data_IF_561909763559
#
_entry.id   IF_561909763559
#
_cell.length_a   1.000
_cell.length_b   1.000
_cell.length_c   1.000
_cell.angle_alpha   90.00
_cell.angle_beta   90.00
_cell.angle_gamma   90.00
#
_symmetry.space_group_name_H-M   'P 1'
#
loop_
_entity.id
_entity.type
_entity.pdbx_description
1 polymer ?
#
# COMPACT_ATOMS: atom_id res chain seq x y z
N UNK A 1 -42.86 -25.74 53.95
CA UNK A 1 -42.62 -27.25 52.75
C UNK A 1 -41.67 -26.25 51.62
N UNK A 2 -40.45 -26.23 51.83
CA UNK A 2 -40.06 -27.81 51.08
C UNK A 2 -39.63 -26.79 49.31
N UNK A 3 -38.50 -26.67 49.04
CA UNK A 3 -37.26 -26.71 47.68
C UNK A 3 -36.57 -25.92 47.75
N UNK A 4 -35.13 -25.99 47.78
CA UNK A 4 -33.73 -25.57 47.49
C UNK A 4 -33.99 -25.77 45.82
N UNK A 5 -33.19 -24.12 45.64
CA UNK A 5 -32.83 -24.18 44.60
C UNK A 5 -31.53 -23.23 44.12
N UNK A 6 -30.63 -23.92 43.96
CA UNK A 6 -29.26 -23.40 43.66
C UNK A 6 -29.18 -22.23 41.94
N UNK A 7 -28.82 -21.76 42.12
CA UNK A 7 -28.40 -20.88 40.74
C UNK A 7 -26.59 -20.10 41.17
N UNK A 8 -25.47 -20.35 41.04
CA UNK A 8 -24.61 -20.89 39.59
C UNK A 8 -24.46 -19.26 38.98
N UNK A 9 -23.39 -18.99 39.47
CA UNK A 9 -22.57 -17.99 38.83
C UNK A 9 -22.31 -18.21 37.40
N UNK A 10 -22.91 -17.25 36.94
CA UNK A 10 -22.65 -17.37 35.10
C UNK A 10 -21.11 -16.76 34.93
N UNK A 11 -19.81 -17.51 34.95
CA UNK A 11 -18.82 -17.02 34.18
C UNK A 11 -19.03 -17.12 32.52
N UNK A 12 -19.13 -16.22 31.81
CA UNK A 12 -19.76 -15.76 30.38
C UNK A 12 -17.96 -15.76 29.58
N UNK A 13 -16.94 -17.06 29.76
CA UNK A 13 -16.13 -16.94 29.66
C UNK A 13 -16.28 -16.56 27.65
N UNK A 14 -15.44 -15.31 27.76
CA UNK A 14 -15.29 -14.77 26.35
C UNK A 14 -14.09 -15.43 25.75
N UNK A 15 -14.68 -16.38 24.93
CA UNK A 15 -13.37 -17.05 24.40
C UNK A 15 -12.90 -15.57 23.00
N UNK A 16 -12.07 -15.19 23.59
CA UNK A 16 -11.26 -14.56 22.27
C UNK A 16 -10.75 -15.30 21.36
N UNK A 17 -11.36 -15.97 20.13
CA UNK A 17 -10.98 -16.14 19.33
C UNK A 17 -9.78 -15.34 18.83
N UNK A 18 -8.25 -15.11 19.00
CA UNK A 18 -7.07 -14.38 18.77
C UNK A 18 -7.38 -14.64 17.61
N UNK A 19 -7.89 -14.35 16.51
CA UNK A 19 -7.96 -14.06 14.97
C UNK A 19 -5.91 -13.78 14.81
N UNK A 20 -5.26 -14.66 14.55
CA UNK A 20 -3.91 -14.40 14.48
C UNK A 20 -4.05 -14.75 13.42
N UNK A 21 -3.72 -13.76 12.50
CA UNK A 21 -3.30 -13.26 11.27
C UNK A 21 -1.93 -14.01 10.80
N UNK A 22 -1.97 -15.26 10.91
CA UNK A 22 -1.08 -16.05 10.22
C UNK A 22 -0.74 -15.90 8.65
N UNK A 23 -0.15 -14.94 8.26
CA UNK A 23 0.40 -14.81 7.06
C UNK A 23 1.74 -15.14 7.08
N UNK A 24 1.97 -16.14 6.60
CA UNK A 24 3.15 -17.05 6.04
C UNK A 24 3.47 -18.36 5.95
N UNK A 25 2.39 -18.65 5.12
CA UNK A 25 1.77 -20.30 4.66
C UNK A 25 3.82 -20.69 3.69
N UNK A 26 3.59 -21.78 3.85
CA UNK A 26 4.82 -22.91 3.55
C UNK A 26 4.18 -23.08 2.17
N UNK A 27 4.56 -22.94 0.89
CA UNK A 27 4.04 -23.48 -0.27
C UNK A 27 3.90 -24.49 -0.46
N UNK A 28 4.78 -26.01 -0.01
CA UNK A 28 4.18 -27.08 -0.05
C UNK A 28 4.35 -27.56 1.70
N UNK A 29 3.70 -28.99 2.36
CA UNK A 29 3.44 -29.19 3.44
C UNK A 29 4.99 -30.16 3.85
N UNK A 30 5.38 -30.19 2.46
CA UNK A 30 6.69 -31.40 2.48
C UNK A 30 7.63 -31.23 3.52
N UNK A 31 7.96 -32.17 4.46
CA UNK A 31 9.78 -31.61 4.95
C UNK A 31 10.71 -32.36 4.95
N UNK A 32 11.16 -31.36 3.85
CA UNK A 32 12.29 -31.95 3.11
C UNK A 32 13.57 -31.98 4.33
N UNK A 33 13.37 -31.10 5.46
CA UNK A 33 14.67 -31.61 6.43
C UNK A 33 14.34 -33.00 6.86
N UNK A 34 13.21 -33.22 7.09
CA UNK A 34 13.25 -35.21 7.62
C UNK A 34 13.86 -36.36 6.65
N UNK A 35 13.80 -35.70 5.16
CA UNK A 35 13.90 -36.50 4.36
C UNK A 35 15.38 -36.71 3.88
N UNK A 36 16.00 -35.33 3.97
CA UNK A 36 16.85 -35.20 3.69
C UNK A 36 18.47 -35.12 5.11
N UNK A 37 17.73 -34.97 5.88
CA UNK A 37 19.34 -34.85 7.19
C UNK A 37 18.65 -35.83 8.71
N UNK A 38 17.12 -36.69 8.80
CA UNK A 38 16.77 -37.17 9.60
C UNK A 38 16.52 -38.85 9.05
N UNK A 39 16.18 -39.09 8.05
CA UNK A 39 16.35 -40.51 7.70
C UNK A 39 17.60 -41.07 7.52
N UNK A 40 17.83 -42.14 8.39
CA UNK A 40 19.19 -42.94 8.68
C UNK A 40 19.66 -43.54 6.98
N UNK A 41 20.70 -43.19 6.28
CA UNK A 41 21.20 -43.39 5.30
C UNK A 41 22.61 -43.74 5.39
N UNK A 42 23.67 -44.62 3.96
CA UNK A 42 24.63 -44.65 4.03
C UNK A 42 25.28 -45.21 4.87
N UNK A 43 24.59 -45.80 5.74
CA UNK A 43 25.28 -46.91 6.91
C UNK A 43 24.74 -48.68 6.00
N UNK A 44 25.55 -49.63 6.40
CA UNK A 44 25.22 -51.26 6.44
C UNK A 44 23.99 -51.22 6.10
N UNK A 45 23.29 -51.72 5.34
CA UNK A 45 22.13 -52.57 5.27
C UNK A 45 21.15 -51.16 5.22
N UNK A 46 21.48 -49.60 5.13
CA UNK A 46 20.67 -48.70 4.82
C UNK A 46 20.83 -48.08 3.70
N UNK A 47 19.38 -47.24 3.21
CA UNK A 47 19.91 -46.81 1.97
C UNK A 47 20.44 -46.03 1.51
N UNK A 48 20.74 -45.20 0.35
CA UNK A 48 21.83 -44.39 0.06
C UNK A 48 20.69 -43.22 0.43
N UNK A 49 21.28 -42.05 0.93
CA UNK A 49 21.29 -41.18 1.40
C UNK A 49 20.76 -39.99 0.64
N UNK A 50 19.34 -39.04 0.74
CA UNK A 50 18.37 -38.88 -0.62
C UNK A 50 19.06 -37.61 -0.71
N UNK A 51 19.02 -36.79 -1.35
CA UNK A 51 19.43 -35.27 -2.24
C UNK A 51 18.04 -35.46 -2.48
N UNK A 52 18.57 -33.82 -3.25
CA UNK A 52 17.48 -32.76 -3.78
C UNK A 52 16.95 -33.64 -5.09
N UNK A 53 18.41 -33.86 -5.84
CA UNK A 53 18.23 -34.87 -7.47
C UNK A 53 17.42 -35.86 -7.14
N UNK A 54 17.51 -36.72 -6.10
CA UNK A 54 16.78 -38.00 -6.13
C UNK A 54 15.25 -37.68 -6.05
N UNK A 55 14.78 -36.51 -5.94
CA UNK A 55 12.72 -36.09 -6.53
C UNK A 55 13.05 -35.33 -7.18
N UNK A 56 14.14 -33.93 -7.53
CA UNK A 56 13.85 -33.25 -8.42
C UNK A 56 14.77 -33.70 -8.80
N UNK A 57 13.84 -34.50 -10.35
CA UNK A 57 14.43 -34.82 -11.51
C UNK A 57 14.91 -33.89 -12.58
N UNK A 58 15.90 -33.44 -13.10
CA UNK A 58 16.48 -32.89 -14.05
C UNK A 58 16.54 -32.98 -15.45
N UNK A 59 15.62 -32.54 -16.67
CA UNK A 59 16.02 -32.83 -17.73
C UNK A 59 16.20 -31.42 -18.86
N UNK A 60 17.11 -31.20 -19.37
CA UNK A 60 16.91 -30.31 -20.45
C UNK A 60 17.28 -28.71 -19.42
N UNK A 61 18.34 -28.95 -18.40
CA UNK A 61 18.59 -27.22 -17.46
C UNK A 61 17.29 -27.10 -16.52
N UNK A 62 16.41 -28.16 -16.40
CA UNK A 62 14.65 -27.72 -15.55
C UNK A 62 14.76 -28.87 -15.03
N UNK A 63 14.56 -28.15 -13.57
CA UNK A 63 14.04 -29.16 -12.34
C UNK A 63 12.81 -29.42 -12.41
N UNK A 64 11.98 -30.96 -12.77
CA UNK A 64 10.76 -30.84 -12.09
C UNK A 64 10.51 -31.44 -10.88
N UNK A 65 8.94 -30.70 -10.30
CA UNK A 65 8.21 -31.32 -9.02
C UNK A 65 8.26 -32.96 -9.29
N UNK A 66 8.56 -33.30 -7.98
CA UNK A 66 8.42 -34.54 -8.02
C UNK A 66 6.88 -35.27 -8.21
N UNK A 67 6.29 -36.36 -8.20
CA UNK A 67 5.38 -37.04 -8.40
C UNK A 67 5.54 -38.32 -7.89
N UNK A 68 3.88 -38.72 -7.99
CA UNK A 68 3.40 -39.71 -6.62
C UNK A 68 4.32 -40.83 -7.20
N UNK A 69 5.14 -41.43 -7.96
CA UNK A 69 5.18 -42.52 -8.27
C UNK A 69 6.85 -42.65 -7.62
N UNK A 70 7.87 -41.45 -7.28
CA UNK A 70 8.81 -41.13 -6.24
C UNK A 70 8.32 -41.13 -5.30
N UNK A 71 6.89 -41.30 -4.51
CA UNK A 71 7.09 -41.46 -2.54
C UNK A 71 6.63 -43.18 -3.21
N UNK A 72 6.28 -43.96 -3.91
CA UNK A 72 6.22 -44.92 -3.96
C UNK A 72 6.79 -45.58 -4.05
N UNK A 73 7.97 -45.47 -3.87
CA UNK A 73 9.20 -46.15 -4.15
C UNK A 73 9.59 -46.67 -2.71
N UNK A 74 9.55 -45.50 -1.87
CA UNK A 74 9.62 -45.98 -0.12
C UNK A 74 8.50 -45.90 0.95
N UNK A 75 7.12 -45.10 0.14
CA UNK A 75 5.89 -45.52 0.85
C UNK A 75 4.92 -46.00 0.50
N UNK A 76 4.15 -46.96 0.99
CA UNK A 76 3.16 -48.03 0.58
C UNK A 76 1.80 -47.19 -0.11
N UNK A 77 1.74 -45.89 0.89
CA UNK A 77 0.33 -44.94 0.91
C UNK A 77 1.22 -43.69 0.00
N UNK A 78 2.31 -43.95 -1.00
CA UNK A 78 2.71 -43.13 -2.05
C UNK A 78 1.84 -41.80 -2.57
N UNK A 79 1.01 -42.40 -2.90
CA UNK A 79 -0.10 -41.49 -3.94
C UNK A 79 -1.06 -40.55 -2.48
N UNK A 80 -1.23 -41.00 -1.34
CA UNK A 80 -1.60 -40.29 -0.67
C UNK A 80 -0.99 -39.29 -0.36
N UNK A 81 0.31 -39.62 0.36
CA UNK A 81 1.43 -38.37 0.89
C UNK A 81 1.82 -37.42 -0.31
N UNK A 82 2.03 -37.71 -1.21
CA UNK A 82 2.28 -36.80 -2.01
C UNK A 82 0.79 -35.96 -2.65
N UNK A 83 -0.54 -36.42 -2.27
CA UNK A 83 -1.01 -35.44 -2.27
C UNK A 83 -1.41 -34.59 -1.72
N UNK A 84 -1.09 -35.13 0.02
CA UNK A 84 -1.08 -34.33 1.22
C UNK A 84 0.06 -33.32 0.73
N UNK A 85 1.65 -33.76 0.50
CA UNK A 85 2.57 -32.81 0.21
C UNK A 85 2.54 -31.48 -0.49
N UNK A 86 1.17 -31.90 -1.75
CA UNK A 86 1.76 -30.85 -2.50
C UNK A 86 0.35 -30.02 -2.26
N UNK A 87 -0.77 -30.29 -1.83
CA UNK A 87 -1.86 -29.37 -1.19
C UNK A 87 -1.57 -27.99 -0.68
N UNK A 88 -1.02 -26.81 -1.51
CA UNK A 88 -0.77 -25.32 -1.38
C UNK A 88 -1.37 -24.84 -0.10
N UNK A 89 -0.49 -24.49 0.66
CA UNK A 89 -1.17 -24.24 1.43
C UNK A 89 -1.10 -22.57 1.51
N UNK A 90 -2.05 -22.19 1.00
CA UNK A 90 -2.34 -20.77 0.42
C UNK A 90 -1.58 -19.85 -0.28
N UNK A 91 -0.32 -20.10 -0.30
CA UNK A 91 0.59 -19.46 -1.22
C UNK A 91 0.53 -19.43 -2.78
N UNK A 92 -0.48 -18.47 -3.04
CA UNK A 92 -0.52 -18.26 -4.50
C UNK A 92 0.81 -17.89 -5.38
N UNK A 93 1.40 -18.79 -6.06
CA UNK A 93 2.35 -18.33 -6.68
C UNK A 93 2.51 -16.68 -7.64
N UNK A 94 3.25 -15.73 -7.07
CA UNK A 94 2.68 -14.24 -8.18
C UNK A 94 2.91 -14.56 -8.99
N UNK A 95 1.97 -13.98 -9.77
CA UNK A 95 2.11 -14.12 -11.37
C UNK A 95 3.28 -12.71 -11.44
N UNK A 96 3.90 -13.77 -12.94
CA UNK A 96 5.30 -12.97 -13.22
C UNK A 96 6.53 -13.51 -13.03
N UNK A 97 6.51 -14.76 -12.59
CA UNK A 97 7.93 -15.33 -11.81
C UNK A 97 8.82 -16.20 -13.19
N UNK A 98 8.27 -16.13 -14.27
CA UNK A 98 9.56 -16.92 -15.33
C UNK A 98 10.30 -15.48 -15.68
N UNK A 99 11.19 -15.45 -14.94
CA UNK A 99 13.12 -14.67 -15.31
C UNK A 99 13.93 -15.78 -16.39
N UNK A 100 14.21 -14.84 -17.25
CA UNK A 100 15.37 -15.68 -17.89
C UNK A 100 16.45 -16.35 -16.82
N UNK A 101 15.97 -17.77 -16.61
CA UNK A 101 17.33 -18.56 -15.69
C UNK A 101 17.89 -19.58 -16.25
N UNK A 102 18.93 -20.00 -16.25
CA UNK A 102 19.96 -21.57 -16.24
C UNK A 102 20.12 -21.96 -15.14
N UNK A 103 19.68 -23.15 -14.45
CA UNK A 103 20.41 -24.11 -13.32
C UNK A 103 21.36 -24.57 -13.80
N UNK A 104 21.74 -25.18 -15.27
CA UNK A 104 23.10 -25.77 -15.37
C UNK A 104 23.98 -24.65 -15.51
N UNK A 105 23.91 -23.65 -16.00
CA UNK A 105 25.08 -22.22 -15.93
C UNK A 105 25.46 -22.06 -14.19
N UNK A 106 24.76 -22.18 -13.15
CA UNK A 106 24.57 -21.41 -12.24
C UNK A 106 25.03 -22.33 -11.30
N UNK A 107 24.92 -23.90 -11.63
CA UNK A 107 25.63 -25.10 -10.92
C UNK A 107 26.78 -24.95 -11.08
N UNK A 108 27.45 -25.03 -12.73
CA UNK A 108 28.86 -24.93 -12.77
C UNK A 108 29.68 -24.16 -12.45
N UNK A 109 29.03 -22.95 -11.49
CA UNK A 109 29.76 -21.84 -10.91
C UNK A 109 30.56 -22.45 -10.31
N UNK A 110 32.02 -22.12 -10.05
CA UNK A 110 32.66 -22.32 -8.43
C UNK A 110 32.32 -22.00 -7.14
N UNK A 111 31.45 -20.69 -7.82
CA UNK A 111 30.75 -20.08 -6.66
C UNK A 111 29.73 -20.33 -5.86
N UNK A 112 28.90 -21.49 -6.40
CA UNK A 112 28.16 -22.41 -6.47
C UNK A 112 28.64 -23.51 -5.95
N UNK A 113 29.07 -24.39 -6.64
CA UNK A 113 29.68 -25.83 -6.07
C UNK A 113 28.50 -26.86 -6.29
N UNK A 114 27.34 -26.53 -7.18
CA UNK A 114 26.04 -27.60 -7.44
C UNK A 114 25.31 -27.27 -5.99
N UNK A 115 25.58 -26.63 -5.21
CA UNK A 115 24.84 -25.93 -3.73
C UNK A 115 23.41 -25.26 -3.93
N UNK A 116 22.38 -26.27 -4.02
CA UNK A 116 21.30 -25.80 -4.46
C UNK A 116 20.27 -24.48 -3.45
N UNK A 117 20.80 -25.07 -1.92
CA UNK A 117 20.21 -24.37 -0.78
C UNK A 117 21.10 -23.21 -0.58
N UNK A 118 21.98 -22.05 -1.51
CA UNK A 118 22.47 -21.09 -1.73
C UNK A 118 21.08 -19.86 -2.36
N UNK A 119 20.46 -20.86 -3.34
CA UNK A 119 18.73 -19.98 -3.74
C UNK A 119 18.03 -20.29 -2.98
N UNK A 120 17.13 -21.62 -3.25
CA UNK A 120 16.31 -22.39 -2.26
C UNK A 120 16.48 -22.86 -0.85
N UNK A 121 16.91 -21.79 0.11
CA UNK A 121 17.21 -21.74 1.63
C UNK A 121 15.54 -22.40 1.47
N UNK A 122 14.47 -21.52 1.58
CA UNK A 122 13.50 -21.86 1.95
C UNK A 122 12.83 -23.14 1.69
N UNK A 123 13.80 -24.10 0.95
CA UNK A 123 13.21 -25.56 0.58
C UNK A 123 13.59 -26.39 2.08
N UNK A 124 14.60 -26.29 2.59
CA UNK A 124 15.29 -26.74 3.75
C UNK A 124 14.30 -26.18 4.99
N UNK A 125 13.39 -24.72 4.95
CA UNK A 125 13.29 -23.79 5.92
C UNK A 125 12.23 -24.82 6.60
N UNK A 126 11.67 -24.34 8.27
CA UNK A 126 11.04 -24.27 8.88
C UNK A 126 9.74 -22.93 8.76
N UNK A 127 8.26 -23.19 9.17
CA UNK A 127 7.45 -22.26 8.92
C UNK A 127 8.17 -20.87 9.66
N UNK A 128 7.53 -20.03 8.74
CA UNK A 128 8.48 -18.27 9.12
C UNK A 128 9.77 -18.81 8.74
N UNK A 129 10.22 -19.52 7.96
CA UNK A 129 11.93 -19.14 7.08
C UNK A 129 11.52 -18.66 5.98
N UNK A 130 13.26 -18.25 4.81
CA UNK A 130 13.57 -17.69 3.98
C UNK A 130 12.44 -18.16 2.05
N UNK A 131 11.77 -17.76 1.73
CA UNK A 131 10.97 -17.85 0.89
C UNK A 131 11.62 -19.14 -0.34
N UNK A 132 11.17 -19.91 -0.67
CA UNK A 132 11.35 -20.91 -2.05
C UNK A 132 12.32 -20.68 -2.64
N UNK A 133 11.34 -19.23 -3.20
CA UNK A 133 11.92 -18.86 -4.33
C UNK A 133 12.78 -17.42 -4.08
N UNK A 134 14.10 -17.28 -4.23
CA UNK A 134 15.01 -16.32 -4.12
C UNK A 134 14.20 -14.93 -4.43
N UNK A 135 14.40 -14.23 -3.46
CA UNK A 135 14.29 -12.74 -3.85
C UNK A 135 15.21 -12.38 -4.98
N UNK A 136 14.94 -11.08 -5.53
CA UNK A 136 16.10 -10.39 -6.64
C UNK A 136 17.27 -10.85 -6.08
N UNK A 137 17.33 -9.77 -4.73
CA UNK A 137 18.28 -9.89 -3.35
C UNK A 137 19.51 -10.69 -3.58
N UNK A 138 19.03 -11.91 -3.53
CA UNK A 138 19.98 -13.19 -3.91
C UNK A 138 20.71 -13.04 -5.45
N UNK A 139 19.91 -12.81 -6.22
CA UNK A 139 20.55 -12.76 -7.91
C UNK A 139 21.66 -11.71 -7.73
N UNK A 140 21.54 -10.35 -7.39
CA UNK A 140 22.16 -9.15 -7.24
C UNK A 140 23.37 -8.97 -6.22
N UNK A 141 23.62 -10.62 -5.06
CA UNK A 141 24.52 -10.43 -4.42
C UNK A 141 25.84 -11.03 -4.90
N UNK A 142 25.60 -11.63 -6.18
CA UNK A 142 27.03 -11.57 -7.16
C UNK A 142 26.51 -10.87 -8.52
N UNK A 143 25.50 -10.77 -8.97
CA UNK A 143 25.26 -10.19 -10.23
C UNK A 143 24.97 -8.27 -10.03
N UNK A 144 26.37 -7.61 -10.49
CA UNK A 144 26.18 -6.30 -10.35
C UNK A 144 25.78 -5.27 -11.19
N UNK A 145 24.17 -5.28 -11.11
CA UNK A 145 23.24 -4.26 -12.41
C UNK A 145 22.97 -3.18 -11.89
N UNK A 146 23.23 -2.57 -11.09
CA UNK A 146 22.90 -1.78 -10.55
C UNK A 146 22.25 -0.07 -11.55
N UNK A 147 23.09 -0.07 -12.39
CA UNK A 147 23.01 0.90 -13.74
C UNK A 147 21.50 0.63 -14.18
N UNK A 148 21.81 -1.19 -14.69
CA UNK A 148 20.41 -0.97 -15.45
C UNK A 148 19.33 -1.11 -14.66
N UNK A 149 19.27 -1.40 -13.07
CA UNK A 149 18.70 -1.48 -12.19
C UNK A 149 17.82 0.25 -12.56
N UNK A 150 18.84 0.67 -12.14
CA UNK A 150 18.51 2.83 -11.89
C UNK A 150 17.68 3.04 -13.47
N UNK A 151 18.15 2.98 -14.26
CA UNK A 151 17.52 3.28 -15.81
C UNK A 151 16.41 1.68 -16.10
N UNK A 152 15.97 1.10 -15.15
CA UNK A 152 14.71 0.02 -14.70
C UNK A 152 14.80 -0.89 -16.15
N UNK A 153 16.07 -0.83 -16.67
CA UNK A 153 15.95 -2.19 -18.05
C UNK A 153 16.15 -3.30 -17.54
N UNK A 154 14.96 -3.87 -17.22
CA UNK A 154 14.79 -4.93 -16.98
C UNK A 154 14.65 -6.65 -17.72
N UNK A 155 15.00 -6.33 -18.76
CA UNK A 155 14.68 -7.49 -19.90
C UNK A 155 15.24 -8.08 -19.92
N UNK A 156 16.79 -7.88 -19.32
CA UNK A 156 18.02 -8.66 -19.04
C UNK A 156 17.51 -10.07 -18.18
N UNK A 157 17.02 -10.09 -17.02
CA UNK A 157 16.25 -10.68 -16.34
C UNK A 157 14.93 -11.01 -16.27
N UNK A 158 14.18 -10.43 -16.76
CA UNK A 158 12.47 -10.21 -17.15
C UNK A 158 12.16 -10.58 -18.41
N UNK A 159 11.26 -11.40 -18.65
CA UNK A 159 10.22 -11.23 -20.15
C UNK A 159 9.31 -10.00 -20.12
N UNK A 160 9.56 -9.47 -20.74
CA UNK A 160 8.97 -7.95 -20.55
C UNK A 160 7.39 -7.89 -20.64
N UNK A 161 6.61 -9.21 -20.82
CA UNK A 161 5.48 -9.23 -20.99
C UNK A 161 5.27 -9.70 -19.07
N UNK A 162 6.04 -10.15 -18.48
CA UNK A 162 5.62 -10.71 -17.02
C UNK A 162 6.19 -9.57 -16.13
N UNK A 163 7.04 -8.01 -16.88
CA UNK A 163 7.09 -7.08 -15.97
C UNK A 163 5.77 -6.37 -15.42
N UNK A 164 4.81 -5.89 -16.29
CA UNK A 164 3.46 -5.53 -16.01
C UNK A 164 2.65 -6.13 -14.77
N UNK A 165 3.13 -7.52 -14.31
CA UNK A 165 2.53 -7.63 -13.48
C UNK A 165 2.61 -7.97 -11.92
N UNK A 166 4.27 -7.67 -11.69
CA UNK A 166 5.18 -7.45 -10.85
C UNK A 166 5.03 -6.16 -10.27
N UNK A 167 4.99 -6.34 -8.88
CA UNK A 167 4.79 -5.16 -7.51
C UNK A 167 6.17 -5.69 -6.76
N UNK A 168 6.97 -4.11 -7.27
CA UNK A 168 8.71 -4.09 -6.48
C UNK A 168 8.16 -3.39 -5.27
N UNK A 169 7.74 -4.31 -3.98
CA UNK A 169 7.89 -4.12 -2.74
C UNK A 169 9.57 -3.47 -2.36
N UNK A 170 10.06 -3.71 -2.74
CA UNK A 170 11.47 -2.95 -2.41
C UNK A 170 12.02 -2.17 -2.63
N UNK A 171 11.73 -1.35 -4.33
CA UNK A 171 12.13 -0.24 -4.10
C UNK A 171 10.96 0.43 -4.89
N UNK A 172 10.24 0.01 -5.02
CA UNK A 172 8.75 1.26 -5.29
C UNK A 172 7.60 0.89 -4.51
N UNK A 173 7.24 1.12 -3.64
CA UNK A 173 6.25 0.82 -2.65
C UNK A 173 5.38 1.10 -3.13
N UNK A 174 4.27 0.11 -3.36
CA UNK A 174 3.13 -0.21 -4.20
C UNK A 174 2.08 -0.03 -2.41
N UNK A 175 2.47 0.89 -1.17
CA UNK A 175 1.70 0.72 0.41
C UNK A 175 0.54 2.25 0.01
N UNK A 176 -0.31 1.70 1.13
CA UNK A 176 -1.48 2.61 0.91
C UNK A 176 -1.42 4.23 0.99
N UNK A 177 -0.25 4.35 1.59
CA UNK A 177 -0.04 5.80 1.10
C UNK A 177 0.73 5.90 -0.17
N UNK A 178 1.43 5.67 -0.87
CA UNK A 178 1.49 5.83 -2.52
C UNK A 178 0.54 7.04 -2.60
N UNK A 179 -0.83 6.99 -2.80
CA UNK A 179 -1.55 8.07 -3.24
C UNK A 179 -1.28 9.45 -2.79
N UNK A 180 -0.53 9.85 -1.55
CA UNK A 180 0.11 10.74 -1.42
C UNK A 180 1.28 11.30 -2.22
N UNK A 181 2.03 10.38 -2.16
CA UNK A 181 3.36 10.98 -2.99
C UNK A 181 3.65 10.39 -4.18
N UNK A 182 3.04 9.82 -4.94
CA UNK A 182 2.54 9.30 -6.00
C UNK A 182 2.82 10.39 -7.56
N UNK A 183 2.26 11.72 -6.89
CA UNK A 183 2.05 12.48 -7.58
C UNK A 183 3.46 13.22 -7.86
N UNK A 184 4.11 13.60 -7.07
CA UNK A 184 5.51 13.78 -6.72
C UNK A 184 6.59 12.81 -7.34
N UNK A 185 6.54 11.85 -7.31
CA UNK A 185 7.03 10.55 -7.59
C UNK A 185 7.24 10.54 -9.09
N UNK A 186 5.75 10.26 -9.68
CA UNK A 186 5.77 10.95 -11.29
C UNK A 186 6.06 11.83 -11.86
N UNK A 187 6.31 12.85 -11.58
CA UNK A 187 6.85 14.22 -12.21
C UNK A 187 8.33 14.18 -11.99
N UNK A 188 8.94 13.20 -11.18
CA UNK A 188 10.29 13.38 -10.71
C UNK A 188 10.81 12.29 -12.02
N UNK A 189 10.11 11.23 -12.05
CA UNK A 189 10.14 10.19 -12.51
C UNK A 189 9.04 9.18 -13.01
N UNK A 190 8.74 9.71 -14.20
CA UNK A 190 7.35 8.98 -14.75
C UNK A 190 7.83 8.49 -15.51
N UNK A 191 8.69 8.26 -16.97
CA UNK A 191 9.16 6.90 -17.10
C UNK A 191 10.05 5.82 -16.51
N UNK A 192 9.97 5.76 -15.26
CA UNK A 192 10.56 4.38 -14.60
C UNK A 192 8.78 3.97 -14.20
N UNK A 193 8.00 4.60 -14.04
CA UNK A 193 6.42 3.79 -14.07
C UNK A 193 6.26 3.17 -15.37
N UNK A 194 6.67 3.62 -15.96
CA UNK A 194 5.96 3.06 -17.97
C UNK A 194 6.72 2.09 -18.14
N UNK A 195 7.75 1.51 -17.53
CA UNK A 195 8.33 0.64 -17.56
C UNK A 195 8.02 -0.71 -17.22
N UNK A 196 7.00 -0.71 -15.91
CA UNK A 196 6.14 -1.96 -15.79
C UNK A 196 4.81 -1.02 -16.14
N UNK A 197 4.28 -0.28 -16.28
CA UNK A 197 2.85 0.30 -16.18
C UNK A 197 2.09 0.35 -17.85
N UNK A 198 1.63 0.43 -18.46
CA UNK A 198 0.47 0.60 -19.62
C UNK A 198 -0.07 2.22 -18.76
N UNK A 199 -0.43 3.08 -19.95
CA UNK A 199 -0.89 4.50 -19.65
C UNK A 199 -2.31 4.42 -18.94
N UNK A 200 -3.27 3.06 -19.40
CA UNK A 200 -4.18 3.05 -18.66
C UNK A 200 -4.62 2.69 -17.78
N UNK A 201 -3.05 2.66 -16.96
CA UNK A 201 -2.72 2.14 -15.41
C UNK A 201 -2.73 4.04 -14.82
N UNK A 202 -2.08 5.04 -15.06
CA UNK A 202 -2.60 6.07 -14.87
C UNK A 202 -4.21 6.77 -15.32
N UNK A 203 -4.98 6.41 -16.46
CA UNK A 203 -5.68 6.75 -16.61
C UNK A 203 -6.81 6.07 -15.69
N UNK A 204 -6.52 5.06 -15.24
CA UNK A 204 -7.43 4.58 -14.12
C UNK A 204 -7.73 5.55 -12.70
N UNK A 205 -7.03 6.53 -12.96
CA UNK A 205 -7.67 7.24 -11.63
C UNK A 205 -7.33 8.74 -12.22
N UNK A 206 -6.42 9.08 -13.31
CA UNK A 206 -6.21 10.47 -14.02
C UNK A 206 -7.12 10.48 -15.06
N UNK A 207 -8.10 9.50 -15.67
CA UNK A 207 -8.97 9.79 -16.70
C UNK A 207 -10.18 10.47 -16.25
N UNK A 208 -10.34 12.24 -16.05
CA UNK A 208 -11.41 13.05 -15.65
C UNK A 208 -12.87 12.33 -16.23
N UNK A 209 -12.87 11.70 -17.59
CA UNK A 209 -14.48 11.81 -18.24
C UNK A 209 -14.71 10.08 -17.16
N UNK A 210 -14.06 9.26 -16.83
CA UNK A 210 -14.54 8.48 -15.48
C UNK A 210 -15.10 8.81 -14.10
N UNK A 211 -16.61 8.34 -13.99
CA UNK A 211 -16.72 9.38 -12.77
C UNK A 211 -16.71 8.30 -11.00
N UNK A 212 -16.08 7.41 -11.14
CA UNK A 212 -15.12 6.33 -10.38
C UNK A 212 -13.80 6.68 -10.11
N UNK A 213 -13.75 6.78 -9.04
CA UNK A 213 -12.34 7.07 -8.16
C UNK A 213 -11.83 5.72 -7.87
N UNK A 214 -10.45 5.78 -7.19
CA UNK A 214 -10.02 4.66 -6.72
C UNK A 214 -11.04 3.54 -5.74
N UNK A 215 -11.86 4.32 -5.11
CA UNK A 215 -12.98 4.43 -4.04
C UNK A 215 -14.11 3.10 -4.17
N UNK A 216 -14.03 2.99 -5.99
CA UNK A 216 -14.81 1.81 -6.59
C UNK A 216 -13.73 0.43 -6.73
N UNK A 217 -12.94 0.73 -6.74
CA UNK A 217 -12.01 -0.45 -6.96
C UNK A 217 -11.40 -1.59 -5.47
N UNK A 218 -12.01 -0.87 -4.54
CA UNK A 218 -12.05 -1.51 -2.97
C UNK A 218 -12.94 -0.87 -2.58
N UNK A 219 -13.94 -1.29 -2.04
CA UNK A 219 -14.94 -0.37 -1.60
C UNK A 219 -15.27 -0.54 0.17
N UNK A 220 -14.17 -1.70 0.19
CA UNK A 220 -14.40 -2.14 1.43
C UNK A 220 -12.81 -2.20 2.55
N UNK A 221 -12.25 -1.71 1.60
CA UNK A 221 -10.80 -1.25 2.30
C UNK A 221 -11.12 -0.70 3.26
N UNK A 222 -10.38 -1.10 4.82
CA UNK A 222 -10.30 -0.04 5.73
C UNK A 222 -9.08 0.14 6.32
N UNK A 223 -7.98 0.64 5.34
CA UNK A 223 -6.68 1.35 5.35
C UNK A 223 -7.19 3.27 5.36
N UNK A 224 -6.41 3.61 6.72
CA UNK A 224 -6.59 5.02 6.74
C UNK A 224 -6.20 5.95 5.73
N UNK A 225 -5.87 5.56 4.81
CA UNK A 225 -5.41 6.56 3.83
C UNK A 225 -6.38 6.57 2.38
N UNK A 226 -7.58 5.92 3.04
CA UNK A 226 -8.50 5.73 1.91
C UNK A 226 -9.83 6.89 2.45
N UNK A 227 -9.94 8.04 1.67
CA UNK A 227 -10.85 8.81 1.73
C UNK A 227 -12.16 8.55 1.63
N UNK A 228 -12.51 7.86 0.79
CA UNK A 228 -14.07 7.58 0.46
C UNK A 228 -14.00 5.93 1.58
N UNK A 229 -13.97 5.88 2.42
CA UNK A 229 -14.57 4.64 3.13
C UNK A 229 -16.04 4.48 3.26
N UNK A 230 -16.44 3.26 3.98
CA UNK A 230 -18.26 3.15 4.16
C UNK A 230 -18.57 4.65 5.00
N UNK A 231 -17.55 5.08 5.94
CA UNK A 231 -17.67 5.81 7.37
C UNK A 231 -17.56 7.33 6.95
N UNK A 232 -17.16 7.37 5.78
CA UNK A 232 -17.14 8.79 5.32
C UNK A 232 -17.66 10.11 5.81
N UNK A 233 -18.84 9.83 5.86
CA UNK A 233 -19.53 10.68 6.61
C UNK A 233 -19.05 10.97 8.26
N UNK A 234 -19.11 10.38 9.38
CA UNK A 234 -18.81 10.55 9.75
C UNK A 234 -17.66 10.76 10.58
N UNK A 235 -16.28 10.98 9.20
CA UNK A 235 -14.57 11.18 9.96
C UNK A 235 -14.59 12.37 9.20
N UNK A 236 -15.58 13.01 8.05
CA UNK A 236 -15.51 13.95 6.98
C UNK A 236 -14.63 15.24 7.32
N UNK A 237 -15.42 15.67 8.73
CA UNK A 237 -15.51 16.94 9.86
C UNK A 237 -13.74 16.54 10.10
N UNK A 238 -12.83 15.70 10.58
CA UNK A 238 -11.99 15.79 10.94
C UNK A 238 -10.98 15.60 10.09
N UNK A 239 -11.05 14.98 8.91
CA UNK A 239 -10.39 15.00 7.43
C UNK A 239 -10.25 16.65 6.97
N UNK A 240 -11.36 16.81 6.54
CA UNK A 240 -11.21 18.44 6.61
C UNK A 240 -11.00 19.43 7.07
N UNK A 241 -11.10 18.70 8.83
CA UNK A 241 -10.27 19.98 9.29
C UNK A 241 -8.41 19.87 9.54
N UNK A 242 -8.31 18.95 9.10
CA UNK A 242 -7.12 18.24 9.41
C UNK A 242 -6.11 18.77 7.89
N UNK A 243 -7.04 18.58 6.59
CA UNK A 243 -6.01 18.60 5.55
C UNK A 243 -6.74 19.10 4.64
N UNK A 244 -7.72 19.91 4.66
CA UNK A 244 -9.11 20.22 3.62
C UNK A 244 -8.91 20.74 2.18
N UNK A 245 -7.47 20.71 1.75
CA UNK A 245 -6.54 20.46 0.45
C UNK A 245 -6.81 19.51 -0.37
N UNK A 246 -6.99 17.95 0.37
CA UNK A 246 -6.34 16.63 -0.44
C UNK A 246 -7.74 16.43 -1.29
N UNK A 247 -8.92 17.12 -0.66
CA UNK A 247 -10.23 16.67 -1.48
C UNK A 247 -10.02 17.29 -3.20
N UNK A 248 -9.98 18.62 -2.94
CA UNK A 248 -9.53 19.23 -4.49
C UNK A 248 -8.84 18.59 -5.03
N UNK A 249 -7.50 17.65 -5.05
CA UNK A 249 -6.95 16.68 -5.70
C UNK A 249 -7.77 15.92 -6.90
N UNK A 250 -8.90 15.55 -6.76
CA UNK A 250 -10.07 15.13 -7.47
C UNK A 250 -11.39 15.34 -7.60
N UNK A 251 -11.32 16.50 -6.94
CA UNK A 251 -13.10 17.14 -6.56
C UNK A 251 -12.99 18.31 -6.68
N UNK A 252 -14.26 18.74 -7.85
CA UNK A 252 -14.34 20.18 -7.65
C UNK A 252 -15.39 20.81 -6.57
N UNK A 253 -15.05 22.13 -6.06
CA UNK A 253 -15.41 22.79 -5.07
C UNK A 253 -16.99 23.03 -4.97
N UNK A 254 -17.61 23.07 -6.20
CA UNK A 254 -18.66 22.86 -6.48
C UNK A 254 -19.52 21.63 -5.51
N UNK A 255 -18.53 20.49 -5.59
CA UNK A 255 -19.12 19.42 -5.21
C UNK A 255 -19.61 18.94 -3.70
N UNK A 256 -18.08 19.59 -3.20
CA UNK A 256 -18.32 19.85 -1.79
C UNK A 256 -19.71 21.12 -1.10
N UNK A 257 -19.65 22.14 -2.10
CA UNK A 257 -21.00 23.24 -1.78
C UNK A 257 -22.32 22.64 -1.86
N UNK A 258 -22.44 21.88 -2.89
CA UNK A 258 -23.86 20.64 -3.12
C UNK A 258 -24.00 19.91 -2.32
N UNK A 259 -23.01 19.15 -1.96
CA UNK A 259 -23.12 18.54 -0.63
C UNK A 259 -23.65 18.71 0.70
N UNK A 260 -22.67 20.21 1.11
CA UNK A 260 -22.60 20.61 2.30
C UNK A 260 -24.65 21.56 1.85
N UNK A 261 -24.76 22.34 0.95
CA UNK A 261 -26.20 22.82 0.88
C UNK A 261 -27.38 21.74 1.00
N UNK A 262 -26.98 20.56 0.42
CA UNK A 262 -27.80 19.39 0.79
C UNK A 262 -28.59 18.57 2.17
N UNK A 263 -27.20 18.69 3.13
CA UNK A 263 -27.10 18.27 4.26
C UNK A 263 -27.42 19.29 5.44
N UNK A 264 -27.64 20.69 4.94
CA UNK A 264 -28.00 21.83 6.02
C UNK A 264 -26.89 22.19 6.97
N UNK A 265 -25.36 22.02 6.07
CA UNK A 265 -24.52 22.46 6.68
C UNK A 265 -23.56 23.65 5.53
N UNK A 266 -24.02 24.75 5.27
CA UNK A 266 -23.75 25.37 4.73
C UNK A 266 -24.22 27.14 5.63
N UNK A 267 -23.34 27.65 5.33
CA UNK A 267 -23.69 29.59 5.23
C UNK A 267 -24.59 29.79 4.71
N UNK A 268 -24.56 29.01 3.17
CA UNK A 268 -25.41 29.93 2.47
C UNK A 268 -26.44 29.36 2.39
N UNK A 269 -26.94 28.39 3.33
CA UNK A 269 -28.54 28.02 3.34
C UNK A 269 -28.91 28.37 4.82
N UNK A 270 -30.32 28.95 4.98
CA UNK A 270 -30.68 29.66 5.64
C UNK A 270 -31.21 28.57 6.83
N UNK A 271 -30.83 28.91 8.17
CA UNK A 271 -31.04 27.90 9.33
C UNK A 271 -30.37 26.54 8.70
N UNK A 272 -29.14 26.33 8.22
CA UNK A 272 -28.41 25.27 8.24
C UNK A 272 -26.97 25.65 9.36
N UNK A 273 -26.92 24.70 9.68
CA UNK A 273 -25.52 24.67 10.85
C UNK A 273 -24.43 25.23 9.77
N UNK A 274 -23.67 26.03 11.17
CA UNK A 274 -22.79 26.67 10.60
C UNK A 274 -21.40 25.34 10.38
N UNK A 275 -20.46 25.46 8.92
CA UNK A 275 -19.07 24.07 9.15
C UNK A 275 -17.94 24.76 10.34
N UNK A 276 -18.18 25.80 10.51
CA UNK A 276 -17.20 26.24 11.66
C UNK A 276 -18.12 26.32 12.90
N UNK A 277 -17.12 26.09 13.86
CA UNK A 277 -17.34 26.28 15.60
C UNK A 277 -18.28 27.76 15.56
N UNK A 278 -19.39 27.60 16.59
CA UNK A 278 -20.06 28.22 17.22
C UNK A 278 -19.10 29.47 17.45
N UNK A 279 -19.45 30.96 17.58
CA UNK A 279 -18.53 31.90 17.95
C UNK A 279 -17.14 31.87 16.66
N UNK A 280 -17.04 31.45 15.98
CA UNK A 280 -15.49 31.55 15.48
C UNK A 280 -15.22 32.49 14.24
N UNK A 281 -16.48 33.06 13.33
CA UNK A 281 -16.16 34.56 13.17
C UNK A 281 -17.02 35.60 13.87
N UNK A 282 -17.28 35.52 15.57
CA UNK A 282 -17.87 36.49 15.61
C UNK A 282 -16.79 36.97 16.48
N UNK A 283 -17.09 39.03 16.52
CA UNK A 283 -16.75 39.86 16.73
C UNK A 283 -15.39 40.18 15.24
N UNK A 284 -15.99 41.42 14.67
CA UNK A 284 -15.18 42.04 14.00
C UNK A 284 -14.31 42.90 15.08
N UNK A 285 -13.20 42.81 15.08
CA UNK A 285 -12.32 43.38 15.98
C UNK A 285 -11.59 42.47 16.46
N UNK A 286 -9.84 43.31 16.92
CA UNK A 286 -8.91 42.33 17.46
C UNK A 286 -8.65 41.58 18.38
N UNK A 287 -9.52 41.53 19.12
CA UNK A 287 -9.76 40.81 20.48
C UNK A 287 -11.02 39.54 20.57
N UNK A 288 -10.69 38.37 20.22
CA UNK A 288 -11.64 37.21 20.81
C UNK A 288 -12.11 36.34 19.39
N UNK A 289 -11.68 36.48 18.33
CA UNK A 289 -12.35 35.62 17.28
C UNK A 289 -11.14 34.23 16.84
N UNK A 290 -11.59 33.26 17.16
CA UNK A 290 -11.01 32.13 17.20
C UNK A 290 -10.29 32.27 15.25
N UNK A 291 -11.54 32.86 14.30
CA UNK A 291 -10.66 32.80 12.88
C UNK A 291 -9.52 33.63 12.76
N UNK A 292 -9.01 35.02 12.96
CA UNK A 292 -8.24 35.65 13.34
C UNK A 292 -6.86 34.80 14.13
N UNK A 293 -6.96 34.11 14.66
CA UNK A 293 -6.46 32.99 15.41
C UNK A 293 -5.70 31.87 14.64
N UNK A 294 -6.58 31.19 13.60
CA UNK A 294 -6.35 30.26 12.76
C UNK A 294 -6.21 30.66 11.57
N UNK A 295 -6.79 31.37 11.33
CA UNK A 295 -5.77 32.08 9.98
C UNK A 295 -4.40 32.66 10.00
N UNK A 296 -3.48 32.92 11.35
CA UNK A 296 -2.31 33.12 11.74
C UNK A 296 -1.82 31.36 11.56
N UNK A 297 -2.09 30.69 11.88
CA UNK A 297 -1.78 29.85 12.04
C UNK A 297 -1.53 28.60 10.66
N UNK A 298 -2.19 29.21 9.81
CA UNK A 298 -2.47 28.30 8.90
C UNK A 298 -3.70 28.78 7.56
N UNK A 299 -3.33 30.16 7.10
CA UNK A 299 -4.28 30.53 6.34
C UNK A 299 -4.57 29.20 4.76
N UNK A 300 -3.67 28.37 4.46
CA UNK A 300 -4.13 27.84 3.43
C UNK A 300 -4.94 26.47 3.25
N UNK A 301 -5.09 26.36 4.54
CA UNK A 301 -5.97 25.84 4.90
C UNK A 301 -7.49 26.32 4.89
N UNK A 302 -7.53 27.53 5.30
CA UNK A 302 -8.76 28.15 4.82
C UNK A 302 -8.84 28.29 3.17
N UNK A 303 -7.84 28.54 2.85
CA UNK A 303 -7.96 28.99 1.17
C UNK A 303 -8.67 28.09 0.64
N UNK A 304 -7.81 26.71 0.73
CA UNK A 304 -8.52 24.91 0.50
C UNK A 304 -9.68 25.41 0.16
N UNK A 305 -10.68 25.83 1.17
CA UNK A 305 -12.38 25.81 0.65
C UNK A 305 -12.65 27.56 0.45
N UNK A 306 -11.92 28.46 0.64
CA UNK A 306 -12.33 29.38 0.76
C UNK A 306 -12.30 30.37 -0.66
N UNK A 307 -10.72 29.49 -0.91
CA UNK A 307 -9.84 30.60 -2.46
C UNK A 307 -10.60 30.84 -3.50
N UNK A 308 -11.13 31.87 -4.05
CA UNK A 308 -11.51 32.69 -5.21
C UNK A 308 -10.72 33.75 -6.03
N UNK A 309 -9.26 33.65 -6.05
CA UNK A 309 -8.31 34.08 -6.17
C UNK A 309 -8.70 36.06 -5.67
N UNK A 310 -8.93 36.67 -6.78
CA UNK A 310 -8.87 38.61 -5.84
C UNK A 310 -10.40 38.16 -5.25
N UNK A 311 -10.98 37.55 -5.91
CA UNK A 311 -13.00 37.56 -4.84
C UNK A 311 -12.64 36.86 -3.83
N UNK A 312 -11.63 36.30 -3.17
CA UNK A 312 -11.74 35.24 -2.35
C UNK A 312 -12.54 36.66 -1.24
N UNK A 313 -13.61 35.40 -0.28
CA UNK A 313 -14.26 36.11 1.10
C UNK A 313 -12.87 36.73 1.61
N UNK A 314 -11.47 36.24 1.94
CA UNK A 314 -10.91 37.29 2.82
C UNK A 314 -10.60 38.67 2.21
N UNK A 315 -10.52 38.60 0.88
CA UNK A 315 -9.99 39.86 0.24
C UNK A 315 -11.40 40.98 0.76
N UNK A 316 -12.54 40.51 0.77
CA UNK A 316 -13.70 41.49 1.12
C UNK A 316 -13.92 41.97 2.46
N UNK A 317 -13.20 41.84 3.30
CA UNK A 317 -12.82 42.03 4.55
C UNK A 317 -11.60 42.62 4.94
N UNK A 318 -10.58 42.14 4.61
CA UNK A 318 -8.91 42.22 5.11
C UNK A 318 -8.10 43.15 3.57
N UNK A 319 -9.40 43.67 2.62
CA UNK A 319 -8.81 44.68 1.80
C UNK A 319 -8.21 46.18 2.52
N UNK A 320 -7.48 47.17 2.36
CA UNK A 320 -7.08 47.97 2.72
C UNK A 320 -8.61 48.84 2.86
N UNK A 321 -8.83 49.65 4.02
CA UNK A 321 -10.29 50.11 4.55
C UNK A 321 -11.53 49.28 4.39
N UNK A 322 -10.98 47.73 4.83
CA UNK A 322 -11.88 46.83 4.79
C UNK A 322 -12.12 46.83 6.65
N UNK A 323 -13.52 45.68 7.02
CA UNK A 323 -13.82 46.11 8.53
C UNK A 323 -12.77 44.63 9.24
N UNK A 324 -12.31 43.94 8.43
CA UNK A 324 -11.29 43.11 8.82
C UNK A 324 -9.86 42.98 9.27
N UNK A 325 -9.60 44.77 9.34
CA UNK A 325 -8.35 45.03 9.48
C UNK A 325 -7.10 43.97 8.75
N UNK A 326 -5.43 44.51 8.44
CA UNK A 326 -4.53 43.72 8.15
C UNK A 326 -4.56 42.76 8.19
N UNK A 327 -4.61 42.02 7.22
CA UNK A 327 -3.79 40.38 7.70
C UNK A 327 -1.76 40.44 7.21
N UNK A 328 -1.74 41.25 7.50
CA UNK A 328 0.06 41.21 7.69
C UNK A 328 0.32 41.00 8.88
N UNK A 329 1.34 40.52 9.52
CA UNK A 329 2.07 40.46 11.01
C UNK A 329 2.52 42.08 11.49
N UNK A 330 2.39 42.42 12.95
CA UNK A 330 3.01 43.78 13.02
C UNK A 330 4.50 44.14 12.61
N UNK A 331 4.75 44.92 11.87
CA UNK A 331 5.75 45.54 11.15
C UNK A 331 6.00 44.82 9.66
N UNK A 332 5.36 43.79 9.29
CA UNK A 332 5.64 43.76 7.81
C UNK A 332 5.48 44.59 6.74
N UNK A 333 6.70 44.46 5.89
CA UNK A 333 6.57 45.67 4.84
C UNK A 333 6.40 44.71 3.45
N UNK A 334 6.39 45.29 2.63
CA UNK A 334 6.12 44.57 1.32
C UNK A 334 7.45 44.46 0.63
N UNK A 335 7.61 43.51 -0.14
CA UNK A 335 9.11 43.19 -0.97
C UNK A 335 8.60 43.62 -2.67
N UNK A 336 7.63 43.38 -2.72
CA UNK A 336 6.77 43.75 -4.28
C UNK A 336 5.91 45.42 -3.92
N UNK A 337 6.13 46.08 -5.47
CA UNK A 337 5.07 47.23 -5.41
C UNK A 337 3.52 46.62 -5.50
N UNK A 338 2.92 47.60 -4.94
CA UNK A 338 1.04 47.62 -4.36
C UNK A 338 0.65 47.29 -5.65
N UNK A 339 0.65 47.51 -6.87
CA UNK A 339 0.35 47.30 -8.28
C UNK A 339 0.64 45.67 -8.85
N UNK A 340 1.22 44.89 -8.17
CA UNK A 340 1.78 43.51 -8.04
C UNK A 340 0.11 43.03 -8.23
N UNK A 341 -0.12 42.05 -9.20
CA UNK A 341 -1.44 41.20 -9.00
C UNK A 341 -1.79 40.70 -7.66
N UNK A 342 -0.82 40.09 -7.00
CA UNK A 342 -1.17 39.73 -5.35
C UNK A 342 -1.45 40.86 -4.68
N UNK A 343 -0.80 42.33 -4.92
CA UNK A 343 -1.39 43.45 -3.75
C UNK A 343 -2.37 44.43 -4.28
N UNK A 344 -2.42 44.21 -5.89
CA UNK A 344 -3.57 44.99 -6.21
C UNK A 344 -5.32 44.30 -5.84
N UNK A 345 -5.14 43.46 -5.86
CA UNK A 345 -6.45 42.38 -4.73
C UNK A 345 -6.73 43.23 -3.64
N UNK A 346 -5.81 43.55 -2.77
CA UNK A 346 -6.44 43.93 -1.53
C UNK A 346 -5.80 45.65 -0.59
N UNK A 347 -5.01 46.29 -2.02
CA UNK A 347 -4.61 47.33 -2.15
C UNK A 347 -5.08 48.56 -4.02
N UNK A 348 -6.64 48.43 -3.58
CA UNK A 348 -7.41 49.43 -4.56
C UNK A 348 -6.86 50.68 -4.64
#
# INVERSE_FOLDING_TARGET
MNRAFVRAAVLSGLVVAVGAACTRTLLTRFPHRAHLAEVACGGEGQPTCLSCTTCHLEAHGTFSIPNAGQCASCHRDGVQRWRASVRSGLAELPAGKRIVFSHARHLDMPALAGQCVKCHAGAVGVEGGPPLFPPMATCTSCHHHQAQFDEGTCDGCHQPHDLRGLKPVSFLSHDAAWLKRHGFEARAQGALCSQCHAQTSCDACHDASKPLGPQTRNPEAIEREYVHRFDFLSRHAMEAASQPGTCFSCHARTECDACHASRGVSASVRGAASPHPPGWASGLGRFNNLHGRDARRDVTSCAACHDQGAQTNCVRCHKVGGTGGTPHPLGWRSTEPLSSPSCAACHP
#
